data_IF_357927166112
#
_entry.id   IF_357927166112
#
_cell.length_a   1.000
_cell.length_b   1.000
_cell.length_c   1.000
_cell.angle_alpha   90.00
_cell.angle_beta   90.00
_cell.angle_gamma   90.00
#
_symmetry.space_group_name_H-M   'P 1'
#
loop_
_entity.id
_entity.type
_entity.pdbx_description
1 polymer ?
#
# COMPACT_ATOMS: atom_id res chain seq x y z
N UNK A 1 -16.03 -8.09 10.52
CA UNK A 1 -15.94 -7.21 9.77
C UNK A 1 -14.57 -6.59 10.69
N UNK A 2 -13.70 -6.01 9.19
CA UNK A 2 -12.57 -4.59 9.35
C UNK A 2 -12.89 -3.58 10.02
N UNK A 3 -13.01 -3.27 11.25
CA UNK A 3 -12.85 -1.56 11.55
C UNK A 3 -12.04 -0.74 10.12
N UNK A 4 -12.55 -0.34 9.30
CA UNK A 4 -12.16 0.54 8.51
C UNK A 4 -11.32 1.95 9.79
N UNK A 5 -10.29 1.36 10.20
CA UNK A 5 -9.88 3.32 11.39
C UNK A 5 -9.67 4.00 10.06
N UNK A 6 -10.63 5.52 10.21
CA UNK A 6 -10.69 6.57 9.58
C UNK A 6 -9.46 7.31 9.71
N UNK A 7 -8.79 7.71 8.77
CA UNK A 7 -7.53 8.49 9.27
C UNK A 7 -7.92 9.78 10.06
N UNK A 8 -6.98 10.40 11.10
CA UNK A 8 -7.69 11.94 11.54
C UNK A 8 -7.50 12.66 10.31
N UNK A 9 -7.89 14.00 10.54
CA UNK A 9 -7.79 14.86 9.57
C UNK A 9 -6.40 15.56 9.42
N UNK A 10 -6.23 16.09 8.25
CA UNK A 10 -4.62 16.07 7.18
C UNK A 10 -3.97 17.22 7.87
N UNK A 11 -4.40 18.29 9.01
CA UNK A 11 -4.20 19.30 9.64
C UNK A 11 -3.10 18.75 10.96
N UNK A 12 -4.76 17.36 11.42
CA UNK A 12 -3.61 16.90 12.56
C UNK A 12 -2.59 15.99 12.62
N UNK A 13 -2.69 15.43 11.12
CA UNK A 13 -1.48 14.19 10.52
C UNK A 13 -0.28 15.67 10.20
N UNK A 14 -0.50 16.65 9.81
CA UNK A 14 0.91 17.22 9.99
C UNK A 14 1.39 17.86 10.98
N UNK A 15 0.49 18.34 12.12
CA UNK A 15 1.02 18.26 13.45
C UNK A 15 1.97 17.46 14.39
N UNK A 16 1.23 15.83 13.73
CA UNK A 16 1.75 14.78 14.41
C UNK A 16 3.54 14.32 13.34
N UNK A 17 3.32 14.80 12.51
CA UNK A 17 4.06 14.31 11.53
C UNK A 17 5.18 14.85 10.53
N UNK A 18 6.51 14.82 9.86
CA UNK A 18 6.91 15.17 8.94
C UNK A 18 7.21 13.80 8.11
N UNK A 19 6.98 15.00 7.10
CA UNK A 19 8.05 13.81 5.66
C UNK A 19 9.22 13.94 6.05
N UNK A 20 9.87 12.81 5.69
CA UNK A 20 11.69 12.96 5.88
C UNK A 20 12.28 12.02 4.56
N UNK A 21 12.79 12.19 4.01
CA UNK A 21 13.47 11.27 2.76
C UNK A 21 14.49 10.62 3.13
N UNK A 22 14.82 10.91 4.46
CA UNK A 22 16.54 10.07 5.04
C UNK A 22 15.17 8.83 6.24
N UNK A 23 14.18 9.49 6.64
CA UNK A 23 13.55 7.99 7.32
C UNK A 23 13.43 6.73 6.47
N UNK A 24 13.82 5.73 6.49
CA UNK A 24 13.24 4.45 5.98
C UNK A 24 12.07 4.33 6.04
N UNK A 25 11.49 4.64 6.68
CA UNK A 25 9.48 4.61 6.47
C UNK A 25 9.00 5.98 5.75
N UNK A 26 9.97 6.97 5.51
CA UNK A 26 9.51 8.36 5.13
C UNK A 26 8.59 9.18 5.70
N UNK A 27 9.09 9.09 7.76
CA UNK A 27 7.90 9.51 8.32
C UNK A 27 8.90 10.07 9.42
N UNK A 28 8.39 10.66 10.09
CA UNK A 28 9.51 11.16 11.39
C UNK A 28 8.06 12.11 12.36
N UNK A 29 8.38 12.06 13.56
CA UNK A 29 7.47 13.05 14.50
C UNK A 29 8.08 13.97 14.18
N UNK A 30 6.91 15.06 14.34
CA UNK A 30 7.31 16.60 14.40
C UNK A 30 7.28 16.72 16.13
N UNK A 31 9.09 17.55 15.82
CA UNK A 31 9.41 18.05 16.93
C UNK A 31 8.46 19.33 17.78
N UNK A 32 7.89 19.95 16.96
CA UNK A 32 6.80 20.61 17.51
C UNK A 32 5.04 20.30 17.51
N UNK A 33 5.02 19.03 17.58
CA UNK A 33 3.55 18.83 17.95
C UNK A 33 3.15 19.60 19.02
N UNK A 34 1.77 19.56 19.44
CA UNK A 34 1.09 20.95 20.01
C UNK A 34 0.77 19.61 21.44
N UNK A 35 0.79 20.35 22.61
CA UNK A 35 0.59 19.72 24.08
C UNK A 35 -0.48 19.72 24.32
N UNK A 36 -1.71 19.84 23.60
CA UNK A 36 -3.23 19.69 23.13
C UNK A 36 -3.17 18.48 22.81
N UNK A 37 -2.30 17.45 22.04
CA UNK A 37 -2.80 16.36 21.66
C UNK A 37 -2.33 15.26 22.67
N UNK A 38 -2.11 15.55 23.57
CA UNK A 38 -1.51 15.17 24.90
C UNK A 38 -2.44 14.86 26.17
N UNK A 39 -2.34 13.87 27.19
CA UNK A 39 -3.51 13.71 28.26
C UNK A 39 -2.56 15.26 29.69
N UNK A 40 -1.70 15.05 29.41
CA UNK A 40 -1.08 16.48 30.35
C UNK A 40 -0.05 16.98 29.58
N UNK A 41 0.80 18.11 30.37
CA UNK A 41 1.71 18.36 30.01
C UNK A 41 3.20 17.67 30.02
N UNK A 42 2.83 16.76 31.72
CA UNK A 42 3.91 15.75 31.82
C UNK A 42 4.53 14.91 30.64
N UNK A 43 3.06 14.09 30.69
CA UNK A 43 2.64 12.85 29.17
C UNK A 43 3.90 13.96 27.81
N UNK A 44 3.30 15.23 27.39
CA UNK A 44 4.12 15.74 26.36
C UNK A 44 5.51 16.20 26.95
N UNK A 45 6.28 16.26 27.95
CA UNK A 45 7.14 16.40 27.98
C UNK A 45 7.88 15.15 28.10
N UNK A 46 7.61 13.87 28.75
CA UNK A 46 8.30 12.69 28.34
C UNK A 46 8.27 12.47 26.72
N UNK A 47 7.24 12.99 25.96
CA UNK A 47 7.31 12.50 24.67
C UNK A 47 8.39 13.13 23.40
N UNK A 48 8.50 14.60 24.19
CA UNK A 48 9.55 15.09 23.57
C UNK A 48 11.06 14.85 23.85
N UNK A 49 10.99 13.93 24.74
CA UNK A 49 12.62 13.57 25.37
C UNK A 49 12.41 12.29 24.73
N UNK A 50 11.58 11.25 24.08
CA UNK A 50 11.45 10.26 24.20
C UNK A 50 11.44 9.90 22.49
N UNK A 51 10.57 10.57 21.85
CA UNK A 51 10.20 10.40 20.27
C UNK A 51 10.21 11.90 19.95
N UNK A 52 10.30 13.43 20.15
CA UNK A 52 10.29 14.37 18.90
C UNK A 52 11.52 14.30 18.46
N UNK A 53 11.39 14.29 16.72
CA UNK A 53 12.21 14.41 15.66
C UNK A 53 12.86 12.79 15.62
N UNK A 54 11.76 11.79 16.22
CA UNK A 54 12.74 10.42 15.76
C UNK A 54 11.50 10.02 14.52
N UNK A 55 12.95 8.93 13.62
CA UNK A 55 12.22 8.46 12.55
C UNK A 55 11.30 7.90 13.18
N UNK A 56 10.31 7.22 12.60
CA UNK A 56 9.01 5.83 12.39
C UNK A 56 10.06 4.87 11.58
N UNK A 57 10.24 3.88 12.77
CA UNK A 57 10.80 2.37 11.83
C UNK A 57 10.51 1.14 12.28
N UNK A 58 9.05 1.45 13.52
CA UNK A 58 8.44 0.18 13.47
C UNK A 58 7.99 -0.69 12.15
N UNK A 59 8.08 -2.05 12.22
CA UNK A 59 7.26 -3.09 11.13
C UNK A 59 6.27 -3.71 11.61
N UNK A 60 5.31 -3.95 10.41
CA UNK A 60 4.44 -4.86 10.88
C UNK A 60 4.40 -6.46 10.48
N UNK A 61 4.50 -7.15 11.06
CA UNK A 61 4.19 -8.81 10.53
C UNK A 61 3.83 -9.08 9.06
N UNK A 62 2.78 -7.68 8.30
CA UNK A 62 2.77 -8.03 7.25
C UNK A 62 4.11 -7.13 6.45
N UNK A 63 4.66 -6.57 7.05
CA UNK A 63 5.91 -5.73 6.12
C UNK A 63 6.05 -4.26 5.83
N UNK A 64 4.67 -4.15 6.69
CA UNK A 64 4.80 -2.72 6.12
C UNK A 64 5.33 -1.61 7.50
N UNK A 65 5.89 -0.24 7.41
CA UNK A 65 6.54 0.98 8.24
C UNK A 65 4.57 1.03 9.25
N UNK A 66 4.49 1.21 11.01
CA UNK A 66 3.24 1.06 11.36
C UNK A 66 3.40 2.14 12.31
N UNK A 67 2.99 3.07 12.72
CA UNK A 67 2.88 4.03 13.91
C UNK A 67 1.44 4.29 14.78
N UNK A 68 1.89 4.53 15.73
CA UNK A 68 0.93 4.17 16.84
C UNK A 68 0.63 5.30 17.21
N UNK A 69 -0.53 6.47 17.25
CA UNK A 69 -1.50 7.71 17.01
C UNK A 69 -2.40 7.76 18.13
N UNK A 70 -3.33 8.36 18.37
CA UNK A 70 -4.41 9.14 18.69
C UNK A 70 -5.00 9.12 18.04
N UNK A 71 -6.28 8.63 18.32
CA UNK A 71 -7.35 9.18 17.26
C UNK A 71 -8.16 10.54 18.05
N UNK A 72 -9.24 11.00 17.02
CA UNK A 72 -9.88 11.95 17.79
C UNK A 72 -10.85 11.71 18.86
N UNK A 73 -10.98 10.14 19.12
CA UNK A 73 -11.37 9.83 21.07
C UNK A 73 -10.45 9.24 21.66
N UNK A 74 -9.10 10.28 21.30
CA UNK A 74 -8.14 9.93 22.25
C UNK A 74 -8.00 8.09 22.57
N UNK A 75 -8.08 7.36 21.74
CA UNK A 75 -7.81 6.15 21.36
C UNK A 75 -6.52 5.86 20.40
N UNK A 76 -5.42 5.16 20.90
CA UNK A 76 -4.02 4.59 20.37
C UNK A 76 -4.72 3.77 19.38
N UNK A 77 -4.70 4.48 18.01
CA UNK A 77 -4.64 3.07 17.49
C UNK A 77 -3.38 3.30 16.14
N UNK A 78 -3.56 2.17 15.54
CA UNK A 78 -2.07 1.65 14.52
C UNK A 78 -2.61 2.04 13.23
N UNK A 79 -1.81 2.61 12.46
CA UNK A 79 -2.10 3.30 11.33
C UNK A 79 -0.85 2.79 10.18
N UNK A 80 -1.11 2.50 8.90
CA UNK A 80 0.16 2.09 8.26
C UNK A 80 0.92 3.30 7.91
N UNK A 81 2.19 3.58 7.72
CA UNK A 81 3.24 4.88 7.54
C UNK A 81 2.18 5.04 6.41
N UNK A 82 2.39 4.70 4.95
CA UNK A 82 2.41 5.10 3.54
C UNK A 82 0.60 6.04 3.52
N UNK A 83 -0.13 5.61 4.27
CA UNK A 83 -1.58 6.17 4.58
C UNK A 83 -1.71 7.43 4.97
N UNK A 84 -0.41 7.62 6.12
CA UNK A 84 -0.08 8.90 6.25
C UNK A 84 0.49 9.52 5.62
N UNK A 85 1.56 9.05 5.13
CA UNK A 85 2.43 10.14 4.47
C UNK A 85 1.13 10.82 2.55
N UNK A 86 0.43 9.55 2.24
CA UNK A 86 0.01 9.22 1.19
C UNK A 86 -1.27 11.08 1.77
N UNK A 87 -1.38 10.66 2.84
CA UNK A 87 -2.81 11.78 3.35
C UNK A 87 -1.99 13.55 3.40
N UNK A 88 -0.73 13.31 3.66
CA UNK A 88 0.11 14.63 3.81
C UNK A 88 0.38 15.35 2.67
N UNK A 89 1.15 14.56 1.77
CA UNK A 89 1.41 14.75 0.38
C UNK A 89 0.46 15.07 -0.37
N UNK A 90 -0.98 14.79 -0.09
CA UNK A 90 -1.74 14.95 -1.33
C UNK A 90 -3.09 15.84 -0.92
N UNK A 91 -2.88 16.35 0.71
CA UNK A 91 -3.76 16.95 1.73
C UNK A 91 -4.74 16.54 1.29
N UNK A 92 -4.86 15.13 1.68
CA UNK A 92 -6.43 14.72 2.05
C UNK A 92 -6.13 13.26 2.69
N UNK A 93 -7.27 13.11 3.68
CA UNK A 93 -7.68 11.61 4.29
C UNK A 93 -8.54 11.43 3.81
N UNK A 94 -9.52 11.79 2.63
CA UNK A 94 -10.65 10.85 2.24
C UNK A 94 -10.19 10.10 0.59
N UNK A 95 -10.40 8.44 0.66
CA UNK A 95 -9.72 7.88 -0.29
C UNK A 95 -10.57 6.97 -0.97
N UNK A 96 -11.95 7.99 -1.32
CA UNK A 96 -13.19 7.25 -1.36
C UNK A 96 -13.02 5.53 -1.40
N UNK A 97 -12.76 5.16 -0.89
CA UNK A 97 -12.71 3.66 -0.66
C UNK A 97 -11.60 3.22 -1.32
N UNK A 98 -10.61 3.85 -1.92
CA UNK A 98 -9.40 3.32 -2.59
C UNK A 98 -8.19 3.20 -1.74
N UNK A 99 -7.38 2.08 -1.99
CA UNK A 99 -6.20 1.67 -1.18
C UNK A 99 -5.75 2.15 -1.95
N UNK A 100 -3.98 2.40 -1.21
CA UNK A 100 -3.20 3.25 -1.42
C UNK A 100 -1.95 2.12 -1.86
N UNK A 101 -1.49 2.12 -3.03
CA UNK A 101 -1.04 1.12 -3.89
C UNK A 101 0.44 1.88 -3.81
N UNK A 102 1.47 0.93 -3.41
CA UNK A 102 2.61 0.70 -3.99
C UNK A 102 3.38 0.54 -5.81
N UNK A 103 3.85 1.66 -6.48
CA UNK A 103 3.69 1.60 -7.78
C UNK A 103 4.64 0.27 -8.09
N UNK A 104 5.87 0.42 -7.25
CA UNK A 104 7.10 -0.55 -7.21
C UNK A 104 6.48 -2.29 -6.85
N UNK A 105 5.80 -2.33 -5.97
CA UNK A 105 5.45 -3.30 -5.18
C UNK A 105 6.16 -3.43 -3.92
N UNK A 106 7.29 -2.52 -3.59
CA UNK A 106 8.11 -2.69 -2.10
C UNK A 106 7.20 -1.90 -0.96
N UNK A 107 6.54 -2.85 -0.33
CA UNK A 107 5.60 -1.98 0.81
C UNK A 107 6.79 -0.82 1.97
N UNK A 108 8.05 -1.26 1.44
CA UNK A 108 9.04 -0.55 2.49
C UNK A 108 9.24 1.00 1.37
N UNK A 109 8.93 1.22 0.42
CA UNK A 109 9.30 2.12 -0.59
C UNK A 109 7.98 3.05 -0.11
N UNK A 110 7.98 4.23 0.89
CA UNK A 110 7.04 4.94 1.14
C UNK A 110 7.08 6.54 0.18
N UNK A 111 7.95 6.93 -0.45
CA UNK A 111 8.25 8.08 -1.29
C UNK A 111 6.96 8.72 -1.63
N UNK A 112 6.65 9.62 -1.50
CA UNK A 112 4.75 9.98 -2.05
C UNK A 112 4.58 9.72 -3.80
N UNK A 113 5.86 9.55 -4.30
CA UNK A 113 5.56 9.33 -5.77
C UNK A 113 5.34 8.38 -6.42
N UNK A 114 5.90 6.98 -4.89
CA UNK A 114 6.13 5.69 -5.41
C UNK A 114 4.41 5.54 -5.03
N UNK A 115 3.57 6.55 -4.05
CA UNK A 115 2.22 6.09 -3.94
C UNK A 115 1.27 6.42 -4.89
N UNK A 116 0.05 5.40 -5.09
CA UNK A 116 -1.09 5.97 -5.47
C UNK A 116 -2.58 5.53 -5.13
N UNK A 117 -3.50 6.19 -5.43
CA UNK A 117 -5.00 5.41 -4.96
C UNK A 117 -5.19 4.18 -6.29
N UNK A 118 -5.35 3.11 -5.62
CA UNK A 118 -6.14 2.30 -6.65
C UNK A 118 -7.31 1.27 -6.30
N UNK A 119 -8.34 1.05 -6.70
CA UNK A 119 -9.27 -0.03 -6.45
C UNK A 119 -8.50 -0.93 -6.23
N UNK A 120 -9.41 -1.77 -5.40
CA UNK A 120 -9.16 -3.28 -5.37
C UNK A 120 -8.59 -4.23 -6.33
N UNK A 121 -9.16 -3.94 -7.38
CA UNK A 121 -8.99 -4.95 -8.83
C UNK A 121 -7.85 -4.29 -9.31
N UNK A 122 -7.47 -3.32 -9.26
CA UNK A 122 -6.39 -2.23 -9.76
C UNK A 122 -4.88 -3.20 -8.89
N UNK A 123 -5.49 -2.87 -7.70
CA UNK A 123 -4.02 -3.38 -6.62
C UNK A 123 -3.50 -4.82 -6.94
N UNK A 124 -4.98 -5.69 -7.39
CA UNK A 124 -4.35 -7.35 -7.53
C UNK A 124 -3.63 -6.91 -8.85
N UNK A 125 -3.83 -6.58 -9.66
CA UNK A 125 -2.96 -6.50 -10.79
C UNK A 125 -2.07 -5.93 -10.49
N UNK A 126 -1.43 -5.14 -9.83
CA UNK A 126 0.15 -4.97 -9.50
C UNK A 126 0.47 -5.79 -8.86
N UNK A 127 0.09 -6.87 -8.20
CA UNK A 127 0.88 -7.76 -7.02
C UNK A 127 1.43 -8.86 -8.14
N UNK A 128 2.44 -9.01 -7.57
CA UNK A 128 3.47 -10.06 -8.21
C UNK A 128 2.69 -11.50 -8.16
N UNK A 129 3.52 -12.21 -9.23
CA UNK A 129 2.96 -14.05 -9.14
C UNK A 129 3.43 -14.85 -7.39
N UNK A 130 2.15 -15.35 -7.81
CA UNK A 130 1.53 -16.17 -6.48
C UNK A 130 2.77 -17.35 -6.43
N UNK A 131 3.26 -18.03 -5.04
CA UNK A 131 3.99 -18.29 -4.81
C UNK A 131 4.16 -20.00 -5.53
N UNK A 132 3.26 -20.18 -5.68
CA UNK A 132 2.59 -21.77 -6.08
C UNK A 132 2.46 -21.79 -7.82
N UNK A 133 3.30 -20.49 -8.31
CA UNK A 133 3.15 -20.60 -9.74
C UNK A 133 3.88 -21.59 -10.69
N UNK A 134 3.44 -22.21 -11.46
CA UNK A 134 4.69 -23.11 -12.49
C UNK A 134 4.64 -23.00 -13.25
N UNK A 135 4.04 -22.01 -13.92
CA UNK A 135 4.65 -21.33 -15.32
C UNK A 135 5.95 -20.39 -15.23
N UNK A 136 6.14 -19.43 -14.07
CA UNK A 136 6.64 -18.44 -13.53
C UNK A 136 6.17 -17.21 -13.42
N UNK A 137 5.10 -17.36 -14.84
CA UNK A 137 4.24 -15.74 -14.99
C UNK A 137 3.27 -15.59 -14.69
N UNK A 138 2.66 -14.89 -13.97
CA UNK A 138 1.68 -14.79 -13.13
C UNK A 138 -0.12 -14.74 -14.12
N UNK A 139 -1.10 -15.26 -13.70
CA UNK A 139 -2.10 -15.39 -14.82
C UNK A 139 -2.04 -16.52 -15.97
N UNK A 140 -0.94 -17.55 -15.81
CA UNK A 140 -0.61 -18.36 -16.76
C UNK A 140 0.05 -19.48 -16.17
N UNK A 141 -0.72 -20.54 -16.58
CA UNK A 141 -0.24 -22.16 -16.22
C UNK A 141 0.14 -22.91 -17.01
N UNK A 142 0.82 -24.14 -17.06
CA UNK A 142 1.49 -25.00 -17.57
C UNK A 142 0.89 -25.88 -17.61
N UNK A 143 0.25 -26.98 -18.04
CA UNK A 143 -0.23 -27.86 -18.08
C UNK A 143 0.86 -29.33 -18.78
N UNK A 144 1.27 -30.14 -17.70
CA UNK A 144 2.22 -31.08 -18.20
C UNK A 144 1.71 -32.13 -19.17
N UNK A 145 0.14 -32.60 -19.06
CA UNK A 145 -0.31 -33.32 -19.84
C UNK A 145 -0.11 -33.51 -21.25
N UNK A 146 -0.22 -31.76 -21.16
CA UNK A 146 -0.80 -31.52 -22.80
C UNK A 146 -0.07 -30.74 -23.61
N UNK A 147 1.17 -30.08 -22.41
CA UNK A 147 2.37 -29.58 -22.83
C UNK A 147 2.10 -28.45 -23.38
N UNK A 148 1.19 -27.60 -22.76
CA UNK A 148 0.19 -26.25 -23.35
C UNK A 148 -0.05 -25.37 -22.10
N UNK A 149 0.04 -23.92 -22.17
CA UNK A 149 -0.15 -22.80 -21.62
C UNK A 149 -1.83 -22.58 -21.60
N UNK A 150 -2.19 -22.00 -20.56
CA UNK A 150 -3.42 -21.83 -20.46
C UNK A 150 -3.46 -20.11 -20.09
N UNK A 151 -3.88 -19.07 -20.11
CA UNK A 151 -3.90 -18.47 -19.27
C UNK A 151 -5.63 -17.67 -18.98
N UNK A 152 -5.61 -17.30 -18.13
CA UNK A 152 -6.55 -17.00 -17.36
C UNK A 152 -6.44 -15.47 -16.67
N UNK A 153 -7.40 -14.93 -16.51
CA UNK A 153 -7.32 -13.53 -15.75
C UNK A 153 -8.54 -13.03 -14.79
N UNK A 154 -8.21 -12.81 -14.13
CA UNK A 154 -10.26 -12.52 -12.98
C UNK A 154 -10.12 -10.87 -12.68
N UNK A 155 -11.21 -10.25 -13.77
CA UNK A 155 -11.76 -9.24 -13.50
C UNK A 155 -12.98 -9.14 -12.60
N UNK A 156 -13.32 -8.00 -11.78
CA UNK A 156 -14.40 -8.08 -10.78
C UNK A 156 -15.31 -9.11 -10.30
N UNK A 157 -13.85 -10.08 -9.65
CA UNK A 157 -14.20 -11.41 -9.12
C UNK A 157 -14.80 -12.80 -10.07
N UNK A 158 -14.88 -12.47 -11.64
CA UNK A 158 -15.14 -13.06 -12.47
C UNK A 158 -13.89 -13.54 -13.20
N UNK A 159 -13.52 -14.73 -13.62
CA UNK A 159 -12.72 -15.76 -14.34
C UNK A 159 -12.82 -15.75 -15.44
N UNK A 160 -11.53 -14.72 -16.28
CA UNK A 160 -12.06 -14.90 -17.94
C UNK A 160 -10.82 -15.63 -18.46
N UNK A 161 -11.37 -16.61 -18.85
CA UNK A 161 -10.34 -17.63 -20.22
C UNK A 161 -9.80 -16.70 -21.16
N UNK A 162 -8.68 -16.28 -21.66
CA UNK A 162 -8.31 -15.60 -22.48
C UNK A 162 -7.53 -16.96 -23.94
N UNK A 163 -7.24 -17.74 -23.45
CA UNK A 163 -7.16 -19.07 -24.43
C UNK A 163 -6.51 -20.12 -23.83
N UNK A 164 -5.71 -21.45 -24.72
CA UNK A 164 -4.70 -22.06 -24.37
C UNK A 164 -3.70 -21.87 -25.89
N UNK A 165 -2.65 -21.79 -25.06
CA UNK A 165 -1.22 -21.59 -26.01
C UNK A 165 0.04 -22.32 -26.22
N UNK A 166 0.60 -22.76 -27.04
CA UNK A 166 1.67 -23.71 -27.41
C UNK A 166 3.19 -23.22 -27.08
N UNK A 167 3.32 -21.85 -27.00
CA UNK A 167 4.17 -20.79 -26.35
C UNK A 167 4.18 -20.40 -25.28
N UNK A 168 4.70 -20.62 -24.37
CA UNK A 168 4.63 -19.24 -23.46
C UNK A 168 4.50 -18.09 -23.82
N UNK A 169 5.50 -17.54 -24.44
CA UNK A 169 5.52 -16.01 -25.58
C UNK A 169 3.79 -15.51 -25.75
N UNK A 170 3.19 -16.68 -26.65
CA UNK A 170 1.95 -16.40 -27.11
C UNK A 170 0.88 -16.05 -25.65
N UNK A 171 1.06 -16.85 -25.13
CA UNK A 171 0.54 -16.86 -23.28
C UNK A 171 0.72 -15.10 -22.99
N UNK A 172 1.71 -15.15 -22.91
CA UNK A 172 2.28 -14.02 -21.99
C UNK A 172 1.45 -12.37 -22.99
N UNK A 173 2.01 -12.50 -24.17
CA UNK A 173 1.75 -11.29 -25.12
C UNK A 173 -0.02 -11.25 -25.07
N UNK A 174 -0.79 -12.31 -25.04
CA UNK A 174 -2.09 -12.38 -25.07
C UNK A 174 -2.99 -11.78 -23.36
N UNK A 175 -2.04 -12.03 -22.61
CA UNK A 175 -2.22 -11.65 -21.09
C UNK A 175 -1.99 -10.52 -21.16
N UNK A 176 -0.51 -9.49 -21.10
CA UNK A 176 -0.66 -8.23 -21.37
C UNK A 176 -1.24 -7.31 -21.95
N UNK A 177 -1.36 -7.75 -23.46
CA UNK A 177 -2.66 -7.03 -24.11
C UNK A 177 -3.67 -6.91 -23.59
N UNK A 178 -4.30 -7.71 -22.98
CA UNK A 178 -5.49 -7.76 -21.91
C UNK A 178 -5.42 -7.12 -20.50
N UNK A 179 -4.07 -7.65 -19.71
CA UNK A 179 -3.74 -6.66 -18.79
C UNK A 179 -4.08 -4.66 -19.07
N UNK A 180 -3.25 -4.81 -20.23
CA UNK A 180 -3.29 -3.28 -20.81
C UNK A 180 -4.59 -2.96 -20.77
N UNK A 181 -5.13 -3.29 -21.42
CA UNK A 181 -6.49 -2.75 -21.46
C UNK A 181 -7.48 -2.42 -20.41
N UNK A 182 -7.81 -3.43 -19.45
CA UNK A 182 -8.13 -3.43 -18.21
C UNK A 182 -7.85 -2.53 -17.16
N UNK A 183 -6.59 -2.82 -16.82
CA UNK A 183 -5.59 -2.15 -15.67
C UNK A 183 -4.94 -0.33 -15.83
N UNK A 184 -4.68 -0.57 -17.33
CA UNK A 184 -4.31 0.53 -18.06
C UNK A 184 -2.57 0.80 -17.44
N UNK A 185 -1.82 2.02 -16.28
CA UNK A 185 -0.86 2.27 -15.48
C UNK A 185 -0.37 1.18 -14.42
N UNK A 186 -2.06 0.53 -14.04
CA UNK A 186 -1.59 -0.51 -12.97
C UNK A 186 -1.31 -1.66 -13.66
N UNK A 187 -1.17 -2.02 -15.13
CA UNK A 187 -0.55 -3.04 -15.14
C UNK A 187 1.06 -3.81 -15.32
N UNK A 188 1.05 -4.63 -14.24
CA UNK A 188 2.91 -5.49 -14.05
C UNK A 188 2.74 -5.85 -15.24
N UNK A 189 3.67 -6.19 -16.05
CA UNK A 189 4.65 -6.97 -17.06
C UNK A 189 5.27 -7.80 -16.54
#
# INVERSE_FOLDING_TARGET
MMQISFLPSVNYLKECFELDPASPSYLKWNKDRPISHFASAESHKIWKVKAANKQITNLSTDGYYIVYTHTINNKVTRFKAHRIIYAIANNTNDFQNLQIDHIDCNKLNNNPQNLRLATNTQNQYNKGKQKNNTSGHKNIHFHKKCQKYTCSITVNKKQIHLGVFETLESAIETRDKKIKEIAGEFSRT
#
